data_IF_293411781625
#
_entry.id   IF_293411781625
#
_cell.length_a   1.000
_cell.length_b   1.000
_cell.length_c   1.000
_cell.angle_alpha   90.00
_cell.angle_beta   90.00
_cell.angle_gamma   90.00
#
_symmetry.space_group_name_H-M   'P 1'
#
loop_
_entity.id
_entity.type
_entity.pdbx_description
1 polymer ?
#
# COMPACT_ATOMS: atom_id res chain seq x y z
N UNK A 1 -29.52 -4.72 -18.95
CA UNK A 1 -28.03 -5.56 -18.79
C UNK A 1 -27.01 -4.52 -18.87
N UNK A 2 -26.82 -3.49 -20.09
CA UNK A 2 -25.33 -3.27 -20.04
C UNK A 2 -25.39 -1.91 -19.04
N UNK A 3 -26.40 -1.18 -18.73
CA UNK A 3 -26.54 -0.17 -17.05
C UNK A 3 -26.34 -0.70 -15.90
N UNK A 4 -26.94 -1.91 -15.86
CA UNK A 4 -26.75 -2.35 -14.39
C UNK A 4 -25.03 -3.27 -13.98
N UNK A 5 -24.36 -3.41 -15.27
CA UNK A 5 -23.24 -4.12 -15.16
C UNK A 5 -22.19 -2.65 -15.11
N UNK A 6 -22.18 -1.34 -15.62
CA UNK A 6 -21.31 -0.14 -15.58
C UNK A 6 -22.02 0.60 -14.40
N UNK A 7 -22.87 0.04 -14.02
CA UNK A 7 -23.35 0.75 -12.54
C UNK A 7 -22.67 -0.03 -11.48
N UNK A 8 -22.34 -1.71 -11.53
CA UNK A 8 -21.51 -2.37 -10.54
C UNK A 8 -20.48 -1.96 -10.39
N UNK A 9 -19.59 -1.82 -11.62
CA UNK A 9 -18.38 -1.17 -12.11
C UNK A 9 -18.03 -0.03 -11.78
N UNK A 10 -18.81 0.87 -11.69
CA UNK A 10 -18.44 1.96 -11.01
C UNK A 10 -18.38 1.83 -9.08
N UNK A 11 -19.56 1.43 -8.76
CA UNK A 11 -19.29 1.03 -7.15
C UNK A 11 -18.18 0.32 -6.56
N UNK A 12 -17.78 -0.71 -7.46
CA UNK A 12 -16.52 -1.25 -6.72
C UNK A 12 -15.10 -0.75 -7.18
N UNK A 13 -15.36 0.51 -8.25
CA UNK A 13 -14.09 1.37 -8.58
C UNK A 13 -14.33 2.40 -6.94
N UNK A 14 -15.40 2.58 -6.69
CA UNK A 14 -15.75 3.57 -5.74
C UNK A 14 -15.20 3.20 -4.29
N UNK A 15 -15.01 1.48 -4.21
CA UNK A 15 -14.81 0.59 -2.88
C UNK A 15 -13.61 0.47 -2.87
N UNK A 16 -13.28 0.56 -3.91
CA UNK A 16 -11.52 -0.18 -4.10
C UNK A 16 -10.58 1.89 -3.84
N UNK A 17 -11.25 2.15 -4.19
CA UNK A 17 -10.76 3.94 -4.01
C UNK A 17 -10.47 3.70 -2.29
N UNK A 18 -11.66 4.04 -1.39
CA UNK A 18 -11.35 3.89 -0.03
C UNK A 18 -10.71 2.62 0.46
N UNK A 19 -10.70 1.86 -0.44
CA UNK A 19 -9.61 1.06 0.49
C UNK A 19 -8.39 0.83 0.16
N UNK A 20 -7.78 1.29 -0.73
CA UNK A 20 -6.45 2.39 -1.46
C UNK A 20 -5.98 3.80 -0.13
N UNK A 21 -6.74 4.14 0.32
CA UNK A 21 -6.83 5.18 1.27
C UNK A 21 -6.61 4.64 2.28
N UNK A 22 -7.34 3.80 2.21
CA UNK A 22 -7.69 2.96 4.05
C UNK A 22 -5.99 2.36 4.09
N UNK A 23 -5.48 1.52 2.70
CA UNK A 23 -4.12 0.84 3.40
C UNK A 23 -3.10 2.13 3.44
N UNK A 24 -3.44 3.03 3.20
CA UNK A 24 -2.12 3.93 3.04
C UNK A 24 -2.30 5.08 4.51
N UNK A 25 -3.27 5.16 4.91
CA UNK A 25 -3.72 5.16 6.35
C UNK A 25 -3.57 4.08 7.68
N UNK A 26 -3.45 3.07 6.99
CA UNK A 26 -2.76 1.65 7.51
C UNK A 26 -1.66 1.73 7.74
N UNK A 27 -0.40 1.90 6.85
CA UNK A 27 0.51 2.08 6.62
C UNK A 27 1.37 3.13 7.61
N UNK A 28 0.66 4.22 7.01
CA UNK A 28 1.11 5.82 8.40
C UNK A 28 0.71 5.21 9.78
N UNK A 29 -0.52 4.79 10.29
CA UNK A 29 -0.08 4.46 11.71
C UNK A 29 0.50 2.89 11.72
N UNK A 30 1.12 2.65 11.09
CA UNK A 30 1.97 1.48 11.15
C UNK A 30 3.13 1.98 11.87
N UNK A 31 3.81 2.88 11.03
CA UNK A 31 4.69 4.04 10.90
C UNK A 31 4.71 4.78 12.00
N UNK A 32 3.91 4.75 12.69
CA UNK A 32 3.69 6.43 13.72
C UNK A 32 3.35 5.08 15.17
N UNK A 33 3.35 3.97 15.26
CA UNK A 33 3.51 2.86 16.14
C UNK A 33 5.15 2.59 16.34
N UNK A 34 5.87 2.81 15.13
CA UNK A 34 7.31 2.75 15.36
C UNK A 34 7.58 2.61 14.18
N UNK A 35 8.88 3.48 13.50
CA UNK A 35 9.54 3.52 12.15
C UNK A 35 9.99 2.07 11.83
N UNK A 36 10.64 1.09 13.03
CA UNK A 36 11.13 -0.42 12.89
C UNK A 36 9.74 -1.25 12.09
N UNK A 37 8.74 -0.85 12.75
CA UNK A 37 7.46 -2.03 12.22
C UNK A 37 7.57 -1.70 10.24
N UNK A 38 8.14 -0.35 10.01
CA UNK A 38 8.65 -0.30 8.59
C UNK A 38 9.71 -0.59 7.93
N UNK A 39 11.01 0.06 8.66
CA UNK A 39 11.97 -0.44 8.14
C UNK A 39 12.60 -2.05 8.16
N UNK A 40 12.11 -2.75 9.58
CA UNK A 40 12.01 -4.13 9.49
C UNK A 40 11.16 -5.14 8.46
N UNK A 41 10.83 -4.44 7.53
CA UNK A 41 10.39 -5.37 6.36
C UNK A 41 10.70 -5.40 5.70
N UNK A 42 10.49 -6.70 4.78
CA UNK A 42 11.08 -7.33 3.52
C UNK A 42 10.81 -6.12 2.30
N UNK A 43 11.26 -6.04 1.67
CA UNK A 43 11.25 -5.18 0.32
C UNK A 43 10.82 -6.35 -0.37
N UNK A 44 9.52 -5.76 -1.28
CA UNK A 44 9.68 -6.81 -2.69
C UNK A 44 8.44 -7.79 -2.45
N UNK A 45 7.81 -7.49 -1.76
CA UNK A 45 6.84 -8.84 -1.15
C UNK A 45 5.61 -8.14 -0.56
N UNK A 46 4.07 -8.52 -0.69
CA UNK A 46 3.20 -8.47 -0.42
C UNK A 46 2.88 -8.52 1.06
N UNK A 47 1.99 -7.64 1.56
CA UNK A 47 1.95 -7.32 2.86
C UNK A 47 0.19 -7.52 2.97
N UNK A 48 -0.38 -7.61 3.75
CA UNK A 48 -2.08 -7.52 4.26
C UNK A 48 -2.27 -6.69 5.11
N UNK A 49 -2.78 -5.30 5.03
CA UNK A 49 -3.59 -4.85 6.11
C UNK A 49 -4.43 -5.89 7.08
N UNK A 50 -4.05 -5.75 7.97
CA UNK A 50 -4.81 -6.47 9.37
C UNK A 50 -5.17 -5.25 10.66
N UNK A 51 -6.65 -5.04 11.13
CA UNK A 51 -6.58 -4.14 12.07
C UNK A 51 -6.66 -5.17 13.16
N UNK A 52 -5.85 -5.27 14.18
CA UNK A 52 -6.05 -6.10 15.36
C UNK A 52 -5.65 -5.35 16.49
N UNK A 53 -6.61 -5.66 17.87
CA UNK A 53 -5.45 -5.18 19.19
C UNK A 53 -5.79 -3.47 19.02
N UNK A 54 -6.29 -3.34 18.17
CA UNK A 54 -6.66 -1.66 18.21
C UNK A 54 -6.26 -0.91 17.54
N UNK A 55 -4.91 -1.36 16.51
CA UNK A 55 -4.15 -1.23 15.55
C UNK A 55 -4.37 -1.44 14.22
N UNK A 56 -3.56 -0.56 13.43
CA UNK A 56 -2.97 -1.66 12.26
C UNK A 56 -2.01 -1.73 11.89
N UNK A 57 -1.84 -3.36 11.54
CA UNK A 57 -0.76 -4.10 11.41
C UNK A 57 -0.41 -4.69 9.96
N UNK A 58 0.89 -5.20 9.72
CA UNK A 58 0.69 -5.64 8.20
C UNK A 58 1.19 -7.20 8.48
N UNK A 59 0.37 -8.08 7.97
CA UNK A 59 0.54 -9.79 8.27
C UNK A 59 1.21 -10.33 6.34
N UNK A 60 1.68 -11.24 6.38
CA UNK A 60 2.28 -11.50 5.19
C UNK A 60 0.95 -12.76 4.98
N UNK A 61 -0.13 -13.21 6.33
CA UNK A 61 -1.30 -13.69 5.67
C UNK A 61 -2.28 -13.15 5.40
N UNK A 62 -2.54 -13.94 3.57
CA UNK A 62 -3.57 -13.24 2.73
C UNK A 62 -4.78 -13.36 3.59
N UNK A 63 -5.54 -11.58 3.53
CA UNK A 63 -6.65 -11.91 3.72
C UNK A 63 -7.47 -10.98 2.38
N UNK A 64 -9.12 -10.58 2.83
CA UNK A 64 -9.85 -9.82 1.61
C UNK A 64 -11.27 -9.29 2.72
N UNK A 65 -11.72 -7.94 2.16
CA UNK A 65 -12.63 -7.03 2.32
C UNK A 65 -13.31 -7.62 1.48
N UNK A 66 -14.63 -8.62 1.90
CA UNK A 66 -15.67 -9.22 0.92
C UNK A 66 -14.59 -9.49 -0.77
N UNK A 67 -15.20 -8.84 -1.61
CA UNK A 67 -14.19 -9.31 -3.44
C UNK A 67 -13.18 -8.96 -3.12
N UNK A 68 -13.05 -7.79 -2.51
CA UNK A 68 -11.23 -7.06 -2.77
C UNK A 68 -10.23 -8.13 -2.19
N UNK A 69 -9.23 -8.06 -2.73
CA UNK A 69 -7.79 -8.45 -2.10
C UNK A 69 -6.95 -6.91 -1.92
N UNK A 70 -6.13 -6.59 -0.70
CA UNK A 70 -5.77 -5.39 -0.26
C UNK A 70 -4.33 -5.78 -0.45
N UNK A 71 -2.96 -5.34 -0.72
CA UNK A 71 -1.39 -5.39 -0.39
C UNK A 71 -0.83 -4.57 -0.40
N UNK A 72 0.32 -4.43 0.21
CA UNK A 72 0.86 -3.30 0.58
C UNK A 72 2.49 -3.92 0.57
N UNK A 73 3.24 -3.32 -0.48
CA UNK A 73 4.22 -4.04 -0.83
C UNK A 73 5.28 -2.10 -0.64
N UNK A 74 6.87 -2.65 -0.43
CA UNK A 74 7.29 -1.46 -0.01
C UNK A 74 8.65 -1.91 -0.82
N UNK A 75 9.63 -0.68 -1.30
CA UNK A 75 11.07 -0.49 -2.04
C UNK A 75 11.69 0.39 -1.55
N UNK A 76 13.02 -0.22 -1.37
CA UNK A 76 14.27 0.57 -1.10
C UNK A 76 14.65 1.90 -1.99
N UNK A 77 14.67 3.46 -1.57
CA UNK A 77 14.91 4.22 -2.09
C UNK A 77 16.46 4.62 -2.00
N UNK A 78 16.67 5.50 -3.08
CA UNK A 78 18.03 6.26 -3.35
C UNK A 78 17.88 7.61 -3.03
N UNK A 79 19.05 8.32 -2.68
CA UNK A 79 19.24 9.62 -2.42
C UNK A 79 20.59 9.88 -3.55
N UNK A 80 19.98 10.82 -4.25
CA UNK A 80 21.63 11.80 -5.12
C UNK A 80 22.21 12.12 -4.28
N UNK A 81 23.34 12.29 -4.40
CA UNK A 81 24.18 12.74 -2.92
C UNK A 81 24.70 14.04 -2.93
N UNK A 82 24.66 15.01 -4.35
CA UNK A 82 24.45 16.57 -4.40
C UNK A 82 23.12 16.97 -3.98
N UNK A 83 22.09 16.49 -4.43
CA UNK A 83 20.68 17.50 -4.77
C UNK A 83 19.62 16.60 -3.34
N UNK A 84 20.35 15.37 -3.32
CA UNK A 84 19.12 15.29 -1.55
C UNK A 84 18.35 14.46 -2.28
N UNK A 85 17.81 14.45 -3.84
CA UNK A 85 16.58 14.23 -3.87
C UNK A 85 16.60 12.56 -4.26
N UNK A 86 15.15 12.22 -4.29
CA UNK A 86 14.78 10.62 -4.41
C UNK A 86 15.11 10.21 -5.85
N UNK A 87 16.00 9.53 -5.96
CA UNK A 87 16.91 9.13 -7.52
C UNK A 87 17.10 7.25 -7.62
N UNK A 88 16.70 7.24 -8.72
CA UNK A 88 16.96 5.74 -9.30
C UNK A 88 18.48 5.13 -9.08
N UNK A 89 19.74 6.06 -8.81
CA UNK A 89 21.02 5.90 -8.27
C UNK A 89 21.20 6.65 -7.39
N UNK A 90 22.71 6.57 -6.44
CA UNK A 90 23.06 6.99 -5.34
C UNK A 90 23.25 6.58 -3.99
N UNK A 91 23.25 7.07 -3.02
CA UNK A 91 23.28 6.32 -1.44
C UNK A 91 22.10 5.92 -1.04
N UNK A 92 21.81 4.32 -0.66
CA UNK A 92 20.72 3.91 0.07
C UNK A 92 20.23 4.78 1.06
N UNK A 93 18.68 5.31 1.11
CA UNK A 93 18.17 6.04 2.18
C UNK A 93 17.17 4.94 3.16
N UNK A 94 17.74 4.90 4.48
CA UNK A 94 17.28 4.12 5.29
C UNK A 94 15.80 5.03 5.74
N UNK A 95 15.66 6.01 6.11
CA UNK A 95 14.66 6.56 6.28
C UNK A 95 13.41 7.26 5.41
N UNK A 96 13.68 6.13 4.19
CA UNK A 96 12.37 6.50 3.53
C UNK A 96 12.26 5.32 2.45
N UNK A 97 10.67 5.11 2.39
CA UNK A 97 10.43 4.01 1.42
C UNK A 97 9.46 4.40 0.65
N UNK A 98 9.55 3.87 -0.59
CA UNK A 98 8.39 4.01 -1.67
C UNK A 98 7.21 3.27 -1.42
N UNK A 99 6.11 3.03 -0.60
CA UNK A 99 5.13 2.25 -0.70
C UNK A 99 3.98 2.04 -2.00
N UNK A 100 3.54 0.88 -2.24
CA UNK A 100 2.58 0.75 -3.39
C UNK A 100 1.77 -0.48 -2.73
N UNK A 101 0.08 0.58 -2.85
CA UNK A 101 -0.92 0.04 -2.44
C UNK A 101 -1.10 -0.64 -3.48
N UNK A 102 -1.81 -2.06 -3.31
CA UNK A 102 -3.25 -2.64 -4.76
C UNK A 102 -4.01 -2.99 -3.93
N UNK A 103 -5.25 -2.82 -4.49
CA UNK A 103 -6.42 -3.35 -4.33
C UNK A 103 -7.23 -3.86 -5.62
N UNK A 104 -6.91 -5.46 -5.62
CA UNK A 104 -7.59 -6.23 -6.77
C UNK A 104 -8.87 -6.74 -6.50
N UNK A 105 -9.58 -7.22 -7.71
CA UNK A 105 -10.84 -8.04 -7.78
C UNK A 105 -11.01 -8.77 -9.05
N UNK A 106 -11.67 -9.61 -8.83
CA UNK A 106 -12.67 -10.57 -10.13
C UNK A 106 -13.81 -9.30 -10.98
N UNK A 107 -13.92 -9.01 -12.26
CA UNK A 107 -14.86 -8.90 -12.57
C UNK A 107 -15.13 -8.97 -13.99
N UNK A 108 -15.87 -9.52 -14.68
CA UNK A 108 -16.17 -9.56 -16.14
C UNK A 108 -15.33 -11.02 -16.39
N UNK A 109 -15.04 -11.61 -15.47
CA UNK A 109 -13.49 -12.80 -15.45
C UNK A 109 -12.23 -12.54 -15.72
N UNK A 110 -12.13 -10.95 -15.21
CA UNK A 110 -10.45 -10.88 -15.35
C UNK A 110 -10.35 -10.09 -13.74
N UNK A 111 -9.18 -9.79 -13.63
CA UNK A 111 -9.03 -9.28 -12.39
C UNK A 111 -8.52 -7.97 -12.54
N UNK A 112 -9.25 -7.28 -11.80
CA UNK A 112 -8.95 -5.83 -11.99
C UNK A 112 -8.27 -5.20 -10.85
N UNK A 113 -7.41 -4.21 -11.31
CA UNK A 113 -6.06 -4.23 -10.03
C UNK A 113 -6.35 -2.38 -10.12
N UNK A 114 -6.79 -1.71 -9.12
CA UNK A 114 -6.06 -0.30 -8.50
C UNK A 114 -4.62 -0.06 -7.86
N UNK A 115 -3.93 0.71 -7.96
CA UNK A 115 -2.85 1.12 -7.25
C UNK A 115 -2.67 2.86 -6.80
N UNK A 116 -2.13 2.86 -5.35
CA UNK A 116 -1.70 3.72 -4.92
C UNK A 116 -0.60 3.82 -4.49
N UNK A 117 0.22 4.76 -4.45
CA UNK A 117 1.90 4.58 -4.49
C UNK A 117 2.25 6.05 -3.92
N UNK A 118 3.50 6.05 -2.77
CA UNK A 118 3.77 7.42 -1.94
C UNK A 118 5.15 6.77 -1.37
N UNK A 119 6.04 7.97 -0.97
CA UNK A 119 6.75 7.90 -0.12
C UNK A 119 6.45 8.00 1.07
N UNK A 120 6.87 6.88 2.16
CA UNK A 120 6.76 6.90 3.57
C UNK A 120 8.10 7.31 3.71
N UNK A 121 8.20 8.26 5.11
CA UNK A 121 9.43 8.27 5.65
C UNK A 121 9.58 8.51 7.00
N UNK A 122 10.40 8.11 8.05
CA UNK A 122 10.61 8.58 9.04
C UNK A 122 10.50 10.05 9.42
N UNK A 123 9.64 10.06 10.80
CA UNK A 123 9.06 11.57 11.05
C UNK A 123 9.62 11.99 12.47
N UNK A 124 10.00 10.90 12.87
CA UNK A 124 10.41 10.88 14.18
C UNK A 124 11.90 10.93 14.85
N UNK A 125 12.77 10.90 13.99
CA UNK A 125 14.21 11.07 13.77
C UNK A 125 14.94 12.07 14.20
#
# INVERSE_FOLDING_TARGET
QKSVYISRQAFHTSQAAFLLEEGAEAVRIFRDNAWSNISSLAVGINYYPTFSSGTWTLSQLANTVGIFTRTVSLTNVNRDSATKDISATGAYDPETKLITITVSWEEGGATITKTLKFYLMNVFS
#
